data_IF_543907164195
#
_entry.id   IF_543907164195
#
_cell.length_a   1.000
_cell.length_b   1.000
_cell.length_c   1.000
_cell.angle_alpha   90.00
_cell.angle_beta   90.00
_cell.angle_gamma   90.00
#
_symmetry.space_group_name_H-M   'P 1'
#
loop_
_entity.id
_entity.type
_entity.pdbx_description
1 polymer ?
#
# COMPACT_ATOMS: atom_id res chain seq x y z
N UNK A 1 58.20 44.99 -40.14
CA UNK A 1 58.09 43.67 -39.20
C UNK A 1 58.18 44.23 -37.62
N UNK A 2 57.16 44.44 -37.03
CA UNK A 2 56.68 43.80 -35.83
C UNK A 2 56.19 44.29 -34.89
N UNK A 3 54.87 43.19 -34.64
CA UNK A 3 52.95 43.57 -33.90
C UNK A 3 53.92 43.67 -33.14
N UNK A 4 53.07 44.54 -31.65
CA UNK A 4 52.91 44.43 -30.27
C UNK A 4 51.35 44.67 -29.96
N UNK A 5 50.44 43.97 -29.44
CA UNK A 5 49.58 43.69 -28.97
C UNK A 5 49.43 44.25 -27.56
N UNK A 6 48.01 44.49 -27.00
CA UNK A 6 47.61 44.73 -25.41
C UNK A 6 46.70 45.13 -25.36
N UNK A 7 45.09 44.06 -25.27
CA UNK A 7 44.72 43.54 -24.31
C UNK A 7 43.67 45.15 -24.04
N UNK A 8 41.98 44.58 -24.38
CA UNK A 8 41.28 43.85 -23.31
C UNK A 8 40.46 44.55 -22.55
N UNK A 9 39.06 45.03 -22.39
CA UNK A 9 38.16 43.57 -22.29
C UNK A 9 36.53 43.91 -22.84
N UNK A 10 36.21 43.01 -23.44
CA UNK A 10 34.73 43.22 -23.63
C UNK A 10 33.84 43.04 -22.51
N UNK A 11 32.94 43.59 -21.85
CA UNK A 11 31.49 43.62 -21.08
C UNK A 11 30.77 42.52 -21.84
N UNK A 12 30.73 41.09 -21.57
CA UNK A 12 29.24 40.29 -21.79
C UNK A 12 29.03 40.37 -20.42
N UNK A 13 27.40 40.96 -20.05
CA UNK A 13 26.35 40.60 -18.93
C UNK A 13 25.59 40.16 -19.86
N UNK A 14 24.85 39.11 -20.00
CA UNK A 14 24.23 38.27 -19.24
C UNK A 14 23.20 37.04 -19.78
N UNK A 15 23.74 36.27 -19.03
CA UNK A 15 22.71 34.78 -19.12
C UNK A 15 21.97 35.11 -19.12
N UNK A 16 20.96 34.97 -19.69
CA UNK A 16 19.49 34.72 -19.15
C UNK A 16 19.68 32.62 -19.14
N UNK A 17 18.35 33.06 -17.82
CA UNK A 17 18.47 31.40 -17.25
C UNK A 17 17.00 31.76 -16.30
N UNK A 18 15.78 31.20 -16.98
CA UNK A 18 14.54 29.88 -16.99
C UNK A 18 14.07 30.70 -15.27
N UNK A 19 12.82 31.29 -15.59
CA UNK A 19 11.98 31.34 -14.56
C UNK A 19 11.92 29.99 -14.11
N UNK A 20 12.32 29.18 -12.73
CA UNK A 20 11.75 27.48 -12.54
C UNK A 20 10.63 27.84 -12.44
N UNK A 21 9.50 27.46 -12.75
CA UNK A 21 7.78 26.58 -12.78
C UNK A 21 8.23 26.00 -11.32
N UNK A 22 7.53 26.39 -10.53
CA UNK A 22 7.09 25.63 -9.42
C UNK A 22 6.59 24.23 -10.00
N UNK A 23 7.47 23.31 -10.07
CA UNK A 23 7.01 21.56 -9.96
C UNK A 23 6.06 21.53 -8.56
N UNK A 24 4.55 21.82 -9.03
CA UNK A 24 3.94 21.40 -7.92
C UNK A 24 4.26 19.64 -7.95
N UNK A 25 4.62 19.08 -6.65
CA UNK A 25 4.43 18.23 -5.91
C UNK A 25 3.41 17.48 -5.75
N UNK A 26 2.57 16.52 -6.63
CA UNK A 26 1.34 15.92 -6.73
C UNK A 26 1.95 15.41 -5.03
N UNK A 27 0.78 15.93 -3.83
CA UNK A 27 0.79 15.00 -2.88
C UNK A 27 0.38 14.04 -2.36
N UNK A 28 0.98 12.86 -2.87
CA UNK A 28 0.19 11.70 -3.25
C UNK A 28 -0.54 11.37 -1.45
N UNK A 29 -1.94 11.78 -1.13
CA UNK A 29 -2.44 11.33 -0.16
C UNK A 29 -2.23 9.90 0.21
N UNK A 30 -1.37 9.64 0.83
CA UNK A 30 -1.73 7.96 1.95
C UNK A 30 -2.91 7.85 2.18
N UNK A 31 -3.60 6.76 2.15
CA UNK A 31 -4.76 6.71 2.54
C UNK A 31 -4.50 5.27 3.71
N UNK A 32 -5.12 5.23 4.71
CA UNK A 32 -5.13 4.32 5.78
C UNK A 32 -6.98 3.94 6.07
N UNK A 33 -7.42 2.80 5.38
CA UNK A 33 -8.26 2.28 5.47
C UNK A 33 -8.30 0.79 6.42
N UNK A 34 -8.87 1.06 7.28
CA UNK A 34 -9.40 -0.15 8.49
C UNK A 34 -10.91 -0.87 8.83
N UNK A 35 -11.24 -1.90 8.20
CA UNK A 35 -12.52 -2.37 8.34
C UNK A 35 -12.15 -4.26 9.35
N UNK A 36 -13.26 -4.47 9.94
CA UNK A 36 -13.65 -5.96 10.37
C UNK A 36 -15.29 -6.29 10.40
N UNK A 37 -15.28 -7.34 10.08
CA UNK A 37 -16.16 -7.55 10.15
C UNK A 37 -16.00 -9.11 11.11
N UNK A 38 -16.80 -10.18 11.42
CA UNK A 38 -16.76 -11.12 11.92
C UNK A 38 -18.34 -11.80 12.91
N UNK A 39 -18.60 -12.73 13.45
CA UNK A 39 -19.71 -13.74 13.82
C UNK A 39 -20.34 -12.62 14.96
N UNK A 40 -19.39 -11.79 15.56
CA UNK A 40 -19.34 -11.12 16.84
C UNK A 40 -18.81 -11.87 17.89
N UNK A 41 -19.04 -11.18 19.46
CA UNK A 41 -18.36 -12.13 20.53
C UNK A 41 -16.82 -11.69 20.87
N UNK A 42 -16.52 -10.95 19.44
CA UNK A 42 -15.05 -10.70 19.88
C UNK A 42 -14.18 -11.58 18.76
N UNK A 43 -14.71 -12.20 18.06
CA UNK A 43 -14.45 -12.81 16.85
C UNK A 43 -14.55 -12.34 15.51
N UNK A 44 -13.00 -11.59 14.98
CA UNK A 44 -13.29 -10.71 13.81
C UNK A 44 -12.07 -11.17 13.01
N UNK A 45 -12.53 -11.01 11.37
CA UNK A 45 -11.29 -10.78 10.79
C UNK A 45 -11.26 -9.04 10.48
N UNK A 46 -10.07 -8.78 10.28
CA UNK A 46 -9.94 -7.19 9.83
C UNK A 46 -9.09 -7.35 9.04
N UNK A 47 -9.41 -6.08 8.11
CA UNK A 47 -8.30 -5.58 7.08
C UNK A 47 -7.97 -4.27 7.27
N UNK A 48 -6.88 -3.55 6.84
CA UNK A 48 -6.08 -2.43 6.43
C UNK A 48 -5.35 -2.35 5.30
N UNK A 49 -5.13 -1.31 4.65
CA UNK A 49 -3.82 -0.56 4.13
C UNK A 49 -3.48 0.09 3.98
N UNK A 50 -1.96 0.77 4.36
CA UNK A 50 -1.28 2.06 3.65
C UNK A 50 -0.99 2.34 2.53
N UNK A 51 -1.02 3.48 1.60
CA UNK A 51 -0.29 3.82 0.50
C UNK A 51 -1.49 4.54 -0.77
N UNK A 52 -1.00 4.09 -1.72
CA UNK A 52 -2.24 4.38 -2.94
C UNK A 52 -1.84 3.26 -4.23
N UNK A 53 -2.68 3.50 -5.59
CA UNK A 53 -2.59 2.88 -6.18
C UNK A 53 -1.69 2.05 -7.17
N UNK A 54 -0.16 3.38 -6.73
CA UNK A 54 1.11 2.79 -7.31
C UNK A 54 1.87 1.99 -6.54
N UNK A 55 1.42 2.31 -5.33
CA UNK A 55 2.13 0.77 -4.18
C UNK A 55 0.92 1.08 -2.84
N UNK A 56 0.95 0.07 -2.39
CA UNK A 56 0.14 -0.18 -0.99
C UNK A 56 0.82 -1.38 -0.06
N UNK A 57 1.00 -0.55 1.22
CA UNK A 57 1.52 -2.47 2.26
C UNK A 57 -0.67 -2.30 2.67
N UNK A 58 -1.01 -3.62 2.28
CA UNK A 58 -1.79 -4.65 3.21
C UNK A 58 -1.62 -5.01 4.37
N UNK A 59 -3.00 -5.29 5.33
CA UNK A 59 -2.36 -6.20 6.57
C UNK A 59 -3.76 -6.81 6.32
N UNK A 60 -3.69 -8.18 6.71
CA UNK A 60 -4.97 -8.53 7.37
C UNK A 60 -5.08 -9.71 8.66
N UNK A 61 -5.78 -9.74 9.72
CA UNK A 61 -5.65 -10.24 10.71
C UNK A 61 -7.20 -10.97 10.92
N UNK A 62 -7.22 -11.96 11.92
CA UNK A 62 -7.83 -12.62 12.37
C UNK A 62 -7.35 -12.16 14.48
N UNK A 63 -8.84 -11.85 15.01
CA UNK A 63 -8.65 -11.65 16.36
C UNK A 63 -10.14 -12.57 16.73
N UNK A 64 -9.62 -13.23 18.19
CA UNK A 64 -9.93 -13.76 19.28
C UNK A 64 -10.54 -15.54 18.53
N UNK A 65 -9.32 -15.81 17.54
CA UNK A 65 -9.64 -17.08 16.89
C UNK A 65 -8.49 -18.02 16.64
N UNK A 66 -8.28 -19.80 16.18
CA UNK A 66 -7.86 -19.89 16.03
C UNK A 66 -7.82 -20.47 14.12
N UNK A 67 -7.13 -20.65 13.86
CA UNK A 67 -7.50 -20.22 11.94
C UNK A 67 -6.71 -20.02 11.03
N UNK A 68 -7.30 -19.68 10.18
CA UNK A 68 -6.17 -18.66 8.90
C UNK A 68 -7.08 -17.54 8.28
N UNK A 69 -6.10 -16.91 7.60
CA UNK A 69 -7.41 -15.61 6.97
C UNK A 69 -6.28 -15.53 5.57
N UNK A 70 -6.82 -15.52 4.61
CA UNK A 70 -6.32 -15.28 2.80
C UNK A 70 -6.72 -13.32 2.59
N UNK A 71 -6.06 -13.29 2.25
CA UNK A 71 -5.77 -11.27 1.54
C UNK A 71 -6.01 -11.25 -0.30
N UNK A 72 -7.07 -11.54 -0.88
CA UNK A 72 -6.55 -10.26 -1.82
C UNK A 72 -7.39 -9.30 -2.82
N UNK A 73 -6.69 -8.56 -3.91
CA UNK A 73 -6.78 -7.39 -4.71
C UNK A 73 -5.42 -6.77 -5.32
N UNK A 74 -5.99 -6.01 -5.56
CA UNK A 74 -4.99 -5.36 -6.98
C UNK A 74 -3.79 -5.88 -6.64
N UNK A 75 -3.01 -6.64 -7.68
CA UNK A 75 -1.39 -7.23 -7.45
C UNK A 75 -1.26 -7.61 -6.34
N UNK A 76 -1.98 -8.03 -5.58
CA UNK A 76 -1.76 -8.79 -4.13
C UNK A 76 -2.72 -10.28 -4.28
N UNK A 77 -2.19 -11.52 -3.60
CA UNK A 77 -2.98 -12.50 -3.56
C UNK A 77 -2.33 -13.56 -2.56
N UNK A 78 -2.79 -13.95 -1.25
CA UNK A 78 -2.34 -14.79 -0.77
C UNK A 78 -3.19 -15.76 -0.40
N UNK A 79 -3.20 -16.75 0.05
CA UNK A 79 -3.80 -17.91 0.74
C UNK A 79 -2.68 -18.44 1.79
N UNK A 80 -2.87 -18.12 2.94
CA UNK A 80 -2.74 -18.45 4.17
C UNK A 80 -2.17 -20.37 4.68
N UNK A 81 -1.63 -20.65 4.12
CA UNK A 81 -1.35 -22.20 4.42
C UNK A 81 -0.95 -22.79 5.88
N UNK A 82 -2.35 -22.85 6.18
CA UNK A 82 -2.21 -23.72 7.91
C UNK A 82 -2.91 -22.68 8.99
N UNK A 83 -3.05 -23.27 10.35
CA UNK A 83 -3.42 -22.90 11.18
C UNK A 83 -3.05 -22.39 12.14
N UNK A 84 -3.45 -20.84 12.88
CA UNK A 84 -2.45 -19.96 13.62
C UNK A 84 -3.25 -19.57 14.95
N UNK A 85 -3.20 -19.11 15.97
CA UNK A 85 -3.68 -18.13 16.68
C UNK A 85 -3.77 -16.90 16.68
N UNK A 86 -4.77 -16.43 16.46
CA UNK A 86 -4.92 -14.72 15.64
C UNK A 86 -3.97 -14.93 14.64
N UNK A 87 -4.37 -15.13 13.28
CA UNK A 87 -3.71 -15.31 12.04
C UNK A 87 -3.53 -13.76 11.50
N UNK A 88 -2.41 -14.14 10.79
CA UNK A 88 -1.83 -12.39 10.39
C UNK A 88 -1.25 -12.44 9.21
N UNK A 89 -1.60 -12.13 7.62
CA UNK A 89 -1.27 -11.63 6.72
C UNK A 89 -1.07 -10.35 6.42
N UNK A 90 0.08 -10.29 5.72
CA UNK A 90 0.97 -8.92 5.24
C UNK A 90 1.66 -9.00 3.96
N UNK A 91 1.08 -7.79 2.75
CA UNK A 91 2.32 -8.04 1.85
C UNK A 91 1.99 -6.77 0.74
N UNK A 92 3.03 -6.47 0.15
CA UNK A 92 2.61 -5.51 -1.12
C UNK A 92 1.47 -5.93 -1.88
N UNK A 93 1.15 -4.23 -2.81
CA UNK A 93 0.17 -4.60 -3.39
C UNK A 93 0.11 -3.27 -4.62
N UNK A 94 -0.39 -3.26 -5.87
CA UNK A 94 -0.48 -2.50 -6.88
C UNK A 94 -1.39 -2.41 -7.64
N UNK A 95 -2.12 -1.31 -7.81
CA UNK A 95 -3.46 -0.74 -8.62
C UNK A 95 -4.66 0.00 -7.77
N UNK A 96 -5.49 -0.31 -8.33
CA UNK A 96 -7.11 0.43 -7.84
C UNK A 96 -7.93 -0.88 -7.84
N UNK A 97 -8.90 -0.78 -6.61
CA UNK A 97 -9.77 -1.51 -6.59
C UNK A 97 -10.42 -2.40 -5.38
N UNK A 98 -10.85 -3.21 -5.00
CA UNK A 98 -11.24 -4.14 -3.58
C UNK A 98 -10.64 -4.97 -3.21
N UNK A 99 -9.25 -4.16 -2.10
CA UNK A 99 -8.63 -5.50 -1.34
C UNK A 99 -9.96 -6.01 -0.19
N UNK A 100 -9.72 -7.27 -0.17
CA UNK A 100 -10.67 -8.29 0.56
C UNK A 100 -9.38 -9.07 1.62
N UNK A 101 -10.49 -9.64 3.07
CA UNK A 101 -10.00 -10.52 3.64
C UNK A 101 -10.63 -11.48 3.81
N UNK A 102 -10.19 -12.91 4.38
CA UNK A 102 -11.82 -13.92 4.50
C UNK A 102 -10.90 -14.67 5.77
N UNK A 103 -11.09 -14.62 7.39
CA UNK A 103 -10.82 -15.41 7.84
C UNK A 103 -11.73 -16.68 7.98
N UNK A 104 -11.18 -17.96 8.53
CA UNK A 104 -11.80 -19.24 8.63
C UNK A 104 -10.99 -19.57 9.81
N UNK A 105 -11.97 -20.49 11.00
CA UNK A 105 -11.34 -21.59 11.48
C UNK A 105 -11.66 -23.02 11.97
N UNK A 106 -11.21 -23.35 12.02
CA UNK A 106 -11.65 -25.27 12.23
C UNK A 106 -12.92 -25.30 13.32
N UNK A 107 -13.76 -25.81 12.93
CA UNK A 107 -14.37 -26.66 13.67
C UNK A 107 -14.70 -28.05 13.59
N UNK A 108 -13.93 -29.08 13.47
CA UNK A 108 -13.62 -30.55 13.48
C UNK A 108 -12.95 -30.89 12.68
N UNK A 109 -12.65 -31.96 11.63
CA UNK A 109 -11.81 -32.76 11.04
C UNK A 109 -11.75 -32.30 9.40
N UNK A 110 -11.25 -31.21 9.15
CA UNK A 110 -11.54 -30.77 7.53
C UNK A 110 -13.27 -29.45 7.11
N UNK A 111 -13.85 -29.28 8.46
CA UNK A 111 -14.08 -28.43 8.26
C UNK A 111 -14.04 -26.68 8.98
N UNK A 112 -14.40 -25.92 8.16
CA UNK A 112 -14.00 -23.83 8.21
C UNK A 112 -15.51 -23.70 8.37
N UNK A 113 -15.94 -22.73 9.54
CA UNK A 113 -16.38 -21.61 9.65
C UNK A 113 -16.15 -20.41 9.07
N UNK A 114 -16.67 -18.99 8.52
CA UNK A 114 -16.37 -17.96 8.58
C UNK A 114 -16.19 -17.16 9.57
N UNK A 115 -15.47 -16.33 9.67
CA UNK A 115 -15.01 -15.73 11.13
C UNK A 115 -14.96 -14.03 10.22
N UNK A 116 -15.27 -13.90 9.07
CA UNK A 116 -15.45 -12.59 8.74
C UNK A 116 -14.43 -12.28 7.14
N UNK A 117 -15.50 -11.64 6.55
CA UNK A 117 -14.97 -11.34 5.15
C UNK A 117 -15.54 -9.41 4.79
N UNK A 118 -14.21 -8.64 5.44
CA UNK A 118 -14.00 -7.26 5.34
C UNK A 118 -13.38 -6.93 3.62
N UNK A 119 -13.83 -6.07 3.67
CA UNK A 119 -13.07 -5.02 1.89
C UNK A 119 -13.28 -3.77 2.43
N UNK A 120 -11.83 -3.37 1.82
CA UNK A 120 -11.53 -1.58 1.91
C UNK A 120 -11.42 -1.38 0.31
N UNK A 121 -11.30 0.21 -0.11
CA UNK A 121 -11.08 0.37 -1.25
C UNK A 121 -9.74 1.23 -1.31
N UNK A 122 -9.00 0.30 -2.49
CA UNK A 122 -7.51 1.08 -2.80
C UNK A 122 -7.96 2.20 -4.05
N UNK A 123 -8.00 3.53 -3.69
CA UNK A 123 -8.27 4.51 -4.61
C UNK A 123 -6.92 4.68 -5.18
#
# INVERSE_FOLDING_TARGET
MKLRTTTAALSMILMASALAAPAHAARQTVFDDFRCTGPGSGLTTCISFVGTRNSYAAFARGAGYFGHVDLWGPGITFKQTGDENNPVIQGDGLGTGWLCAHGWAPVGSGHYVDMGFPCVFVP
#
